data_IF_684778031067
#
_entry.id   IF_684778031067
#
_cell.length_a   1.000
_cell.length_b   1.000
_cell.length_c   1.000
_cell.angle_alpha   90.00
_cell.angle_beta   90.00
_cell.angle_gamma   90.00
#
_symmetry.space_group_name_H-M   'P 1'
#
loop_
_entity.id
_entity.type
_entity.pdbx_description
1 polymer ?
#
# COMPACT_ATOMS: atom_id res chain seq x y z
N UNK A 1 -21.03 -43.71 5.56
CA UNK A 1 -20.32 -42.29 5.49
C UNK A 1 -19.21 -42.28 5.02
N UNK A 2 -19.00 -42.43 3.91
CA UNK A 2 -17.63 -42.17 2.69
C UNK A 2 -17.57 -40.48 2.87
N UNK A 3 -16.43 -39.91 3.83
CA UNK A 3 -16.05 -38.59 3.72
C UNK A 3 -14.55 -38.54 2.77
N UNK A 4 -14.46 -38.74 1.96
CA UNK A 4 -13.51 -39.12 0.74
C UNK A 4 -13.34 -37.37 -0.06
N UNK A 5 -13.88 -36.44 0.04
CA UNK A 5 -13.80 -34.89 -1.01
C UNK A 5 -13.94 -33.85 0.17
N UNK A 6 -12.46 -34.07 1.42
CA UNK A 6 -12.54 -32.60 1.30
C UNK A 6 -11.61 -31.44 0.39
N UNK A 7 -12.23 -31.13 -0.69
CA UNK A 7 -12.26 -30.13 -1.75
C UNK A 7 -12.08 -28.70 -0.29
N UNK A 8 -10.55 -28.53 0.20
CA UNK A 8 -10.12 -27.43 0.78
C UNK A 8 -10.21 -26.04 -0.15
N UNK A 9 -11.77 -25.64 -0.38
CA UNK A 9 -11.66 -24.07 -0.71
C UNK A 9 -10.65 -23.82 -0.75
N UNK A 10 -10.15 -23.16 -1.63
CA UNK A 10 -8.90 -22.18 -1.48
C UNK A 10 -9.17 -20.64 -1.22
N UNK A 11 -9.92 -20.60 -0.04
CA UNK A 11 -9.99 -19.32 0.71
C UNK A 11 -9.02 -18.49 -0.44
N UNK A 12 -9.54 -17.28 -1.57
CA UNK A 12 -8.42 -16.30 -1.94
C UNK A 12 -8.25 -15.80 -1.01
N UNK A 13 -6.42 -16.23 -0.58
CA UNK A 13 -5.98 -15.29 0.47
C UNK A 13 -5.08 -14.47 -0.16
N UNK A 14 -4.97 -13.63 -1.51
CA UNK A 14 -4.98 -12.81 -1.91
C UNK A 14 -5.12 -11.11 -2.08
N UNK A 15 -4.88 -10.36 -2.43
CA UNK A 15 -6.09 -9.02 -2.66
C UNK A 15 -6.80 -8.95 -3.88
N UNK A 16 -8.11 -8.70 -3.07
CA UNK A 16 -9.17 -8.65 -3.55
C UNK A 16 -9.23 -6.98 -4.43
N UNK A 17 -8.54 -6.99 -5.93
CA UNK A 17 -8.75 -5.57 -6.43
C UNK A 17 -10.03 -5.09 -6.69
N UNK A 18 -10.92 -5.48 -6.51
CA UNK A 18 -12.62 -5.19 -6.51
C UNK A 18 -13.13 -5.41 -5.39
N UNK A 19 -12.44 -5.50 -4.08
CA UNK A 19 -13.02 -5.04 -2.35
C UNK A 19 -12.86 -3.71 -2.19
N UNK A 20 -13.06 -3.44 -1.12
CA UNK A 20 -13.20 -2.11 -0.75
C UNK A 20 -11.78 -1.81 -0.06
N UNK A 21 -11.40 -0.73 -0.16
CA UNK A 21 -9.82 -0.23 0.54
C UNK A 21 -8.78 -1.05 -0.40
N UNK A 22 -8.75 -1.53 -2.10
CA UNK A 22 -8.12 -2.12 -3.04
C UNK A 22 -7.14 -0.40 -3.07
N UNK A 23 -6.16 -1.36 -3.45
CA UNK A 23 -4.93 -0.33 -4.90
C UNK A 23 -4.73 -1.36 -5.99
N UNK A 24 -5.36 -1.24 -6.54
CA UNK A 24 -4.12 -2.27 -8.05
C UNK A 24 -4.01 -1.40 -9.11
N UNK A 25 -3.29 -1.80 -10.07
CA UNK A 25 -3.37 -1.16 -11.65
C UNK A 25 -2.23 -0.22 -11.38
N UNK A 26 -2.93 1.40 -12.13
CA UNK A 26 -2.60 2.10 -12.73
C UNK A 26 -2.66 3.90 -11.79
N UNK A 27 -2.43 4.03 -10.27
CA UNK A 27 -3.50 2.99 -9.43
C UNK A 27 -4.80 3.20 -9.41
N UNK A 28 -5.70 2.63 -9.92
CA UNK A 28 -7.39 2.20 -9.50
C UNK A 28 -7.25 1.97 -8.10
N UNK A 29 -8.17 2.68 -7.41
CA UNK A 29 -8.77 2.89 -6.05
C UNK A 29 -10.19 2.65 -5.75
N UNK A 30 -10.36 2.03 -4.66
CA UNK A 30 -11.72 1.65 -4.15
C UNK A 30 -11.46 1.91 -2.79
N UNK A 31 -12.49 3.05 -2.24
CA UNK A 31 -12.98 3.65 -1.34
C UNK A 31 -13.68 2.68 -0.19
N UNK A 32 -13.82 3.18 1.27
CA UNK A 32 -14.90 2.79 2.19
C UNK A 32 -16.28 2.85 1.83
N UNK A 33 -16.30 3.69 0.95
CA UNK A 33 -17.86 4.03 0.49
C UNK A 33 -17.94 3.06 -0.92
N UNK A 34 -17.08 2.47 -1.26
CA UNK A 34 -16.92 1.49 -2.15
C UNK A 34 -17.00 1.98 -3.87
N UNK A 35 -16.83 3.66 -3.53
CA UNK A 35 -16.68 3.98 -4.63
C UNK A 35 -15.25 4.20 -5.44
N UNK A 36 -15.42 3.66 -6.78
CA UNK A 36 -13.80 3.58 -7.73
C UNK A 36 -13.64 4.75 -8.05
N UNK A 37 -12.14 5.21 -7.88
CA UNK A 37 -11.57 6.34 -8.23
C UNK A 37 -10.08 5.91 -8.78
N UNK A 38 -9.43 6.80 -9.38
CA UNK A 38 -8.21 7.12 -9.45
C UNK A 38 -7.27 8.55 -8.72
N UNK A 39 -6.13 8.02 -8.40
CA UNK A 39 -5.50 9.11 -7.77
C UNK A 39 -3.76 8.79 -8.68
N UNK A 40 -3.47 9.50 -9.60
CA UNK A 40 -2.15 9.26 -9.98
C UNK A 40 -1.26 9.81 -9.15
N UNK A 41 -1.34 10.54 -8.42
CA UNK A 41 -0.10 11.32 -7.70
C UNK A 41 0.93 11.86 -9.08
N UNK A 42 2.10 11.57 -8.49
CA UNK A 42 3.81 12.43 -9.37
C UNK A 42 4.20 11.37 -9.41
N UNK A 43 4.73 10.53 -9.94
CA UNK A 43 6.25 10.05 -10.36
C UNK A 43 7.25 10.42 -9.16
N UNK A 44 8.00 9.28 -8.49
CA UNK A 44 8.92 9.90 -7.56
C UNK A 44 8.11 10.37 -6.18
N UNK A 45 7.25 10.83 -5.62
CA UNK A 45 6.27 11.16 -5.14
C UNK A 45 5.91 10.35 -4.03
N UNK A 46 5.85 10.92 -2.42
CA UNK A 46 5.23 10.27 -1.63
C UNK A 46 3.95 10.75 -1.64
N UNK A 47 3.28 9.97 -0.23
CA UNK A 47 1.68 10.64 -0.59
C UNK A 47 0.80 9.46 0.55
N UNK A 48 0.41 10.13 1.80
CA UNK A 48 -0.64 9.99 2.42
C UNK A 48 -2.20 9.37 2.66
N UNK A 49 -1.73 8.02 1.97
CA UNK A 49 -3.14 7.01 1.40
C UNK A 49 -4.45 7.01 2.91
N UNK A 50 -3.31 6.91 3.98
CA UNK A 50 -4.37 6.86 5.76
C UNK A 50 -3.64 8.25 6.34
N UNK A 51 -4.15 9.20 7.19
CA UNK A 51 -3.98 9.41 8.04
C UNK A 51 -4.41 9.89 9.33
N UNK A 52 -4.48 9.39 10.52
CA UNK A 52 -5.35 9.10 11.35
C UNK A 52 -4.71 8.91 12.75
N UNK A 53 -5.49 9.32 14.11
CA UNK A 53 -4.30 9.21 15.38
C UNK A 53 -3.43 7.93 15.64
N UNK A 54 -3.83 6.85 15.42
CA UNK A 54 -2.72 5.89 15.96
C UNK A 54 -2.44 5.06 14.68
N UNK A 55 -2.77 5.31 13.51
CA UNK A 55 -2.59 4.86 12.03
C UNK A 55 -1.95 5.63 11.34
N UNK A 56 -0.73 5.58 10.53
CA UNK A 56 -0.60 6.57 9.09
C UNK A 56 0.33 6.00 8.01
N UNK A 57 -0.65 5.53 7.25
CA UNK A 57 0.27 4.67 5.88
C UNK A 57 0.77 6.13 4.33
N UNK A 58 1.65 5.82 4.17
CA UNK A 58 2.08 6.67 2.89
C UNK A 58 2.62 5.75 1.84
N UNK A 59 2.30 5.79 0.33
CA UNK A 59 2.88 5.12 -0.77
C UNK A 59 3.73 5.86 -1.26
N UNK A 60 4.70 5.65 -2.04
CA UNK A 60 5.62 6.03 -2.99
C UNK A 60 5.16 5.42 -4.34
N UNK A 61 5.23 6.80 -4.78
CA UNK A 61 4.67 6.03 -6.28
C UNK A 61 6.13 6.12 -7.48
N UNK A 62 5.92 5.04 -7.98
CA UNK A 62 6.45 4.83 -9.52
C UNK A 62 6.20 5.54 -10.72
N UNK A 63 6.78 5.84 -11.92
CA UNK A 63 6.28 5.88 -13.11
C UNK A 63 6.38 6.22 -14.35
N UNK A 64 6.58 6.89 -15.53
CA UNK A 64 6.63 6.74 -16.49
C UNK A 64 5.82 8.07 -17.20
N UNK A 65 6.87 8.75 -17.78
CA UNK A 65 5.70 10.41 -18.50
C UNK A 65 6.66 10.16 -19.96
N UNK A 66 5.54 9.48 -20.90
CA UNK A 66 6.23 9.14 -22.59
C UNK A 66 5.81 10.95 -22.81
N UNK A 67 6.51 10.99 -24.20
CA UNK A 67 6.29 12.44 -24.71
C UNK A 67 5.28 12.86 -24.91
N UNK A 68 4.78 14.02 -24.68
CA UNK A 68 3.42 14.74 -24.82
C UNK A 68 2.15 14.67 -24.06
N UNK A 69 3.01 13.42 -23.02
CA UNK A 69 2.19 13.27 -21.84
C UNK A 69 1.57 14.89 -20.92
N UNK A 70 0.97 15.00 -20.66
CA UNK A 70 1.08 16.76 -19.45
C UNK A 70 0.62 15.73 -18.18
N UNK A 71 0.86 14.70 -17.61
CA UNK A 71 0.29 13.72 -16.45
C UNK A 71 1.29 12.40 -16.64
N UNK A 72 2.17 12.30 -15.46
CA UNK A 72 2.17 10.85 -15.00
C UNK A 72 1.44 9.67 -14.89
N UNK A 73 1.61 8.16 -16.00
CA UNK A 73 1.39 7.16 -15.36
C UNK A 73 2.38 6.62 -14.40
N UNK A 74 1.53 5.88 -13.20
CA UNK A 74 1.59 5.46 -11.93
C UNK A 74 1.73 4.51 -11.47
N UNK A 75 2.47 3.83 -10.64
CA UNK A 75 1.98 2.76 -9.52
C UNK A 75 2.45 2.74 -8.43
N UNK A 76 1.99 2.28 -7.30
CA UNK A 76 2.63 2.30 -6.00
C UNK A 76 3.69 1.37 -6.02
N UNK A 77 5.15 1.43 -5.53
CA UNK A 77 6.00 0.92 -5.26
C UNK A 77 6.20 -0.30 -3.95
N UNK A 78 5.90 1.57 -3.14
CA UNK A 78 6.43 1.07 -1.68
C UNK A 78 4.99 1.62 -0.69
N UNK A 79 4.89 0.52 0.34
CA UNK A 79 4.12 1.52 1.99
C UNK A 79 4.95 1.40 3.02
N UNK A 80 4.41 2.47 3.57
CA UNK A 80 5.43 3.08 4.63
C UNK A 80 3.91 2.61 5.57
N UNK A 81 4.01 1.96 6.25
CA UNK A 81 2.88 1.90 7.72
C UNK A 81 3.27 2.21 9.04
N UNK A 82 2.71 3.56 9.36
CA UNK A 82 3.42 3.65 10.86
C UNK A 82 2.37 3.72 11.51
N UNK A 83 2.55 3.51 13.35
CA UNK A 83 1.58 3.20 14.16
C UNK A 83 2.77 3.38 15.35
N UNK A 84 1.68 3.95 16.41
CA UNK A 84 2.94 3.81 17.87
C UNK A 84 4.00 4.68 17.99
N UNK A 85 5.40 3.67 17.93
CA UNK A 85 6.24 4.12 17.60
C UNK A 85 6.87 3.40 16.48
N UNK A 86 6.84 2.79 15.47
CA UNK A 86 7.28 1.90 14.61
C UNK A 86 6.72 2.09 13.11
N UNK A 87 7.33 1.40 12.58
CA UNK A 87 7.27 1.85 10.79
C UNK A 87 7.22 0.31 10.03
N UNK A 88 6.84 -0.02 9.30
CA UNK A 88 7.01 -1.78 8.54
C UNK A 88 6.62 -1.11 7.61
N UNK A 89 7.62 -1.12 6.61
CA UNK A 89 7.89 -0.86 4.85
C UNK A 89 7.66 -2.08 4.46
N UNK A 90 7.09 -2.16 3.51
CA UNK A 90 6.80 -3.16 2.35
C UNK A 90 6.58 -2.43 1.22
N UNK A 91 7.79 -2.82 -0.26
CA UNK A 91 8.00 -2.63 -1.31
C UNK A 91 8.17 -3.85 -2.34
N UNK A 92 8.53 -3.49 -3.41
CA UNK A 92 8.17 -4.54 -4.48
C UNK A 92 9.92 -3.48 -4.68
N UNK A 93 10.82 -5.12 -5.16
CA UNK A 93 12.02 -5.23 -5.49
C UNK A 93 12.16 -4.48 -6.93
N UNK A 94 13.15 -3.37 -7.47
CA UNK A 94 13.12 -2.82 -8.74
C UNK A 94 13.60 -4.34 -9.63
N UNK A 95 13.07 -5.22 -10.70
CA UNK A 95 13.84 -6.00 -11.19
C UNK A 95 13.47 -5.54 -12.71
N UNK A 96 14.96 -6.33 -13.43
CA UNK A 96 14.84 -5.62 -14.93
C UNK A 96 13.43 -6.97 -15.29
N UNK A 97 13.91 -8.38 -15.24
CA UNK A 97 13.18 -9.19 -16.15
C UNK A 97 12.30 -9.92 -15.05
N UNK A 98 11.01 -9.68 -14.97
CA UNK A 98 10.08 -10.54 -13.86
C UNK A 98 10.17 -12.19 -14.05
N UNK A 99 10.44 -12.63 -13.04
CA UNK A 99 10.13 -14.14 -12.78
C UNK A 99 9.14 -14.65 -11.08
N UNK A 100 7.97 -15.57 -11.72
CA UNK A 100 7.33 -15.82 -10.63
C UNK A 100 7.81 -16.21 -9.33
N UNK A 101 8.89 -16.82 -10.01
CA UNK A 101 9.74 -18.31 -9.03
C UNK A 101 10.92 -17.38 -7.88
N UNK A 102 10.73 -16.15 -8.07
CA UNK A 102 11.56 -15.23 -7.40
C UNK A 102 10.97 -14.17 -6.63
N UNK A 103 10.92 -14.39 -5.18
CA UNK A 103 10.94 -13.40 -4.18
C UNK A 103 11.19 -12.07 -4.48
N UNK A 104 10.20 -10.74 -4.62
CA UNK A 104 10.56 -9.55 -5.09
C UNK A 104 9.86 -8.84 -4.34
N UNK A 105 9.75 -9.25 -2.91
CA UNK A 105 9.12 -8.03 -1.35
C UNK A 105 10.67 -7.79 -0.90
N UNK A 106 10.38 -6.68 -0.25
CA UNK A 106 11.01 -5.91 0.21
C UNK A 106 10.40 -5.60 1.93
N UNK A 107 10.52 -6.53 2.99
CA UNK A 107 9.80 -6.03 4.12
C UNK A 107 11.06 -5.69 4.79
N UNK A 108 10.72 -4.61 5.88
CA UNK A 108 11.63 -3.55 7.26
C UNK A 108 10.97 -3.49 8.19
N UNK A 109 11.16 -3.82 9.40
CA UNK A 109 10.98 -3.41 10.51
C UNK A 109 11.55 -2.37 11.04
N UNK A 110 11.21 -1.24 11.41
CA UNK A 110 12.29 -0.23 12.07
C UNK A 110 13.28 0.14 11.27
N UNK A 111 13.86 -0.07 10.04
CA UNK A 111 14.75 -0.07 9.20
C UNK A 111 15.36 -1.42 9.06
N UNK A 112 14.86 -2.31 9.79
CA UNK A 112 15.95 -3.71 9.74
C UNK A 112 15.20 -4.84 8.72
N UNK A 113 15.97 -5.35 7.88
CA UNK A 113 15.52 -6.31 7.14
C UNK A 113 14.36 -7.21 7.46
N UNK A 114 13.57 -7.78 7.18
CA UNK A 114 12.65 -9.16 7.69
C UNK A 114 12.58 -10.02 6.69
N UNK A 115 13.11 -10.94 6.93
CA UNK A 115 13.21 -12.33 6.24
C UNK A 115 11.99 -13.28 6.48
N UNK A 116 11.21 -13.68 5.71
CA UNK A 116 9.93 -14.53 5.33
C UNK A 116 10.00 -15.32 4.66
N UNK A 117 10.63 -16.58 4.96
CA UNK A 117 10.81 -17.76 3.91
C UNK A 117 9.61 -17.79 2.67
N UNK A 118 9.94 -18.71 1.38
CA UNK A 118 9.19 -18.62 0.13
C UNK A 118 8.77 -20.03 0.45
N UNK A 119 7.84 -20.37 1.41
CA UNK A 119 7.40 -22.38 1.77
C UNK A 119 5.85 -21.86 2.14
N UNK A 120 5.33 -20.42 1.18
CA UNK A 120 4.01 -20.80 1.58
C UNK A 120 2.70 -20.39 2.36
N UNK A 121 3.51 -20.85 3.76
CA UNK A 121 3.07 -20.60 5.04
C UNK A 121 4.15 -20.16 6.10
N UNK A 122 4.76 -19.58 5.82
CA UNK A 122 5.43 -19.27 6.83
C UNK A 122 5.39 -17.19 7.22
N UNK A 123 5.64 -17.32 8.59
CA UNK A 123 5.18 -16.11 9.13
C UNK A 123 6.45 -15.66 9.61
N UNK A 124 6.44 -14.17 10.00
CA UNK A 124 7.39 -13.59 10.73
C UNK A 124 6.19 -12.64 11.48
N UNK A 125 6.25 -13.12 13.13
CA UNK A 125 5.32 -12.01 14.21
C UNK A 125 6.79 -11.49 15.31
N UNK A 126 6.10 -10.07 15.64
CA UNK A 126 6.93 -9.52 16.53
C UNK A 126 5.57 -8.94 17.25
N UNK A 127 5.47 -9.13 18.60
CA UNK A 127 5.08 -8.54 19.75
C UNK A 127 5.91 -7.52 20.79
N UNK A 128 5.46 -6.02 20.78
CA UNK A 128 6.22 -5.15 21.40
C UNK A 128 5.55 -5.24 23.29
N UNK A 129 4.41 -5.85 23.28
CA UNK A 129 3.82 -5.71 24.54
C UNK A 129 2.37 -5.01 24.04
N UNK A 130 2.32 -4.23 23.22
CA UNK A 130 1.42 -3.07 23.01
C UNK A 130 0.39 -3.88 21.54
N UNK A 131 1.17 -4.49 20.33
CA UNK A 131 0.72 -4.65 18.95
C UNK A 131 1.46 -6.57 19.06
N UNK A 132 0.47 -7.37 18.55
CA UNK A 132 0.70 -8.19 17.53
C UNK A 132 1.28 -7.74 16.29
N UNK A 133 2.07 -7.88 15.41
CA UNK A 133 2.45 -7.79 13.92
C UNK A 133 2.70 -8.68 13.12
N UNK A 134 2.19 -9.10 12.47
CA UNK A 134 2.30 -10.57 11.99
C UNK A 134 2.55 -10.19 10.40
N UNK A 135 3.85 -10.74 9.51
CA UNK A 135 3.61 -10.76 8.02
C UNK A 135 3.53 -12.37 7.74
N UNK A 136 2.24 -12.87 7.05
CA UNK A 136 2.33 -14.24 6.60
C UNK A 136 2.64 -14.40 5.23
N UNK A 137 3.33 -15.43 4.85
CA UNK A 137 2.91 -15.56 3.40
C UNK A 137 1.47 -16.43 2.86
N UNK A 138 1.33 -15.65 1.93
CA UNK A 138 -0.07 -16.04 1.07
C UNK A 138 -0.10 -16.80 0.19
N UNK A 139 1.09 -16.93 -0.64
CA UNK A 139 1.43 -17.65 -1.80
C UNK A 139 3.68 -18.28 -1.67
N UNK A 140 3.91 -18.78 -2.25
CA UNK A 140 5.24 -19.63 -2.14
C UNK A 140 6.56 -18.23 -2.32
N UNK A 141 5.78 -16.79 -3.22
CA UNK A 141 6.43 -15.51 -3.42
C UNK A 141 5.88 -14.63 -3.90
N UNK A 142 6.12 -13.66 -3.38
CA UNK A 142 5.32 -12.21 -3.90
C UNK A 142 4.09 -12.03 -3.54
N UNK A 143 3.84 -12.70 -2.06
CA UNK A 143 2.29 -12.43 -1.72
C UNK A 143 2.62 -12.74 -0.23
N UNK A 144 2.22 -11.68 0.31
CA UNK A 144 1.96 -11.78 1.97
C UNK A 144 0.34 -10.81 2.21
N UNK A 145 0.32 -11.29 3.71
CA UNK A 145 -0.80 -10.60 4.49
C UNK A 145 -0.05 -9.77 5.33
N UNK A 146 -0.37 -8.86 5.44
CA UNK A 146 0.30 -7.96 7.08
C UNK A 146 -0.87 -7.76 8.24
N UNK A 147 -0.66 -7.78 9.26
CA UNK A 147 -1.76 -7.88 10.56
C UNK A 147 -1.12 -6.87 11.45
N UNK A 148 -1.63 -6.05 11.52
CA UNK A 148 -1.05 -5.11 12.80
C UNK A 148 -2.24 -4.47 13.70
N UNK A 149 -2.63 -5.39 15.05
CA UNK A 149 -3.47 -5.92 15.51
C UNK A 149 -4.60 -4.60 16.19
N UNK A 150 -5.45 -4.51 16.03
CA UNK A 150 -6.35 -3.40 16.15
C UNK A 150 -6.22 -2.13 15.36
N UNK A 151 -5.68 -2.30 14.32
CA UNK A 151 -5.07 -0.93 13.35
C UNK A 151 -5.55 -1.35 11.88
N UNK A 152 -5.32 -2.65 11.44
CA UNK A 152 -4.83 -2.52 9.78
C UNK A 152 -4.59 -4.12 9.35
N UNK A 153 -5.30 -5.01 8.47
CA UNK A 153 -5.23 -5.97 8.15
C UNK A 153 -4.54 -5.68 6.60
N UNK A 154 -3.29 -5.76 5.71
CA UNK A 154 -3.25 -5.38 4.30
C UNK A 154 -3.03 -6.70 3.71
N UNK A 155 -3.66 -7.44 2.71
CA UNK A 155 -3.24 -8.13 1.44
C UNK A 155 -2.54 -7.63 0.63
N UNK A 156 -0.99 -8.05 0.68
CA UNK A 156 -0.22 -7.76 -0.51
C UNK A 156 0.78 -8.51 -1.66
N UNK A 157 0.12 -7.90 -2.66
CA UNK A 157 1.04 -8.83 -4.13
C UNK A 157 1.95 -8.08 -5.11
N UNK A 158 3.23 -8.29 -5.22
CA UNK A 158 4.11 -7.47 -5.94
C UNK A 158 3.92 -8.40 -7.37
N UNK A 159 3.58 -7.48 -8.32
CA UNK A 159 3.01 -7.71 -9.29
C UNK A 159 4.05 -6.97 -10.43
N UNK A 160 4.49 -7.53 -11.92
CA UNK A 160 5.35 -6.82 -12.70
C UNK A 160 4.13 -6.15 -14.02
N UNK A 161 4.33 -5.03 -14.91
CA UNK A 161 3.45 -4.56 -16.08
C UNK A 161 3.91 -5.36 -17.12
N UNK A 162 3.01 -6.00 -17.53
CA UNK A 162 3.02 -7.21 -19.00
C UNK A 162 3.45 -6.49 -20.27
N UNK A 163 3.82 -6.97 -20.92
CA UNK A 163 4.71 -6.28 -22.01
C UNK A 163 3.61 -6.16 -23.20
N UNK A 164 1.76 -6.86 -23.03
CA UNK A 164 1.03 -6.36 -23.56
C UNK A 164 0.54 -5.50 -23.24
N UNK A 165 0.18 -5.37 -21.95
CA UNK A 165 0.04 -4.47 -21.04
C UNK A 165 0.49 -2.67 -21.06
N UNK A 166 1.40 -2.94 -21.36
CA UNK A 166 2.55 -1.74 -21.83
C UNK A 166 2.23 -1.44 -23.25
N UNK A 167 2.12 -2.40 -24.25
CA UNK A 167 1.62 -1.83 -25.31
C UNK A 167 0.51 -1.24 -25.84
N UNK A 168 -0.91 -1.83 -25.09
CA UNK A 168 -1.93 -1.43 -25.00
C UNK A 168 -2.46 0.04 -24.30
N UNK A 169 -1.93 0.08 -23.23
CA UNK A 169 -1.53 1.04 -22.63
C UNK A 169 -0.88 2.38 -22.97
N UNK A 170 0.38 1.89 -23.56
CA UNK A 170 1.26 2.41 -24.23
C UNK A 170 2.21 3.78 -23.18
N UNK A 171 2.51 2.81 -22.35
CA UNK A 171 3.27 3.21 -21.18
C UNK A 171 4.87 3.49 -21.69
N UNK A 172 5.21 2.99 -22.39
CA UNK A 172 6.95 3.14 -22.64
C UNK A 172 7.67 2.37 -21.98
N UNK A 173 7.20 1.48 -21.10
CA UNK A 173 8.00 1.29 -20.00
C UNK A 173 9.70 0.67 -20.93
N UNK A 174 10.57 1.21 -20.37
CA UNK A 174 12.05 0.52 -20.51
C UNK A 174 12.12 -1.14 -20.92
N UNK A 175 12.91 -1.71 -21.85
CA UNK A 175 13.19 -2.83 -21.66
C UNK A 175 13.68 -3.79 -20.79
N UNK A 176 14.61 -3.02 -20.07
CA UNK A 176 15.35 -3.25 -18.51
C UNK A 176 14.87 -2.94 -17.53
N UNK A 177 13.44 -2.62 -17.20
CA UNK A 177 12.54 -2.63 -16.05
C UNK A 177 11.29 -3.24 -15.66
N UNK A 178 11.00 -4.53 -15.12
CA UNK A 178 9.69 -5.04 -15.73
C UNK A 178 8.73 -4.27 -14.37
N UNK A 179 8.79 -2.94 -13.99
CA UNK A 179 8.18 -2.11 -13.15
C UNK A 179 7.16 -3.05 -12.12
N UNK A 180 8.12 -3.75 -10.87
CA UNK A 180 7.23 -4.38 -10.29
C UNK A 180 6.84 -3.21 -9.02
N UNK A 181 5.56 -3.48 -8.54
CA UNK A 181 4.60 -2.92 -8.02
C UNK A 181 3.54 -3.39 -7.48
N UNK A 182 3.14 -2.83 -6.40
CA UNK A 182 2.26 -3.43 -5.29
C UNK A 182 0.65 -3.32 -5.65
N UNK A 183 -0.11 -4.51 -5.73
CA UNK A 183 -1.37 -4.79 -5.41
C UNK A 183 -1.46 -5.19 -4.42
N UNK A 184 -3.05 -4.24 -3.78
CA UNK A 184 -2.81 -4.43 -1.93
C UNK A 184 -4.27 -4.23 -1.76
N UNK A 185 -4.78 -4.70 -0.71
CA UNK A 185 -6.58 -4.43 0.16
C UNK A 185 -6.12 -4.64 1.34
N UNK A 186 -6.54 -2.75 2.03
CA UNK A 186 -6.75 -2.60 3.32
C UNK A 186 -8.00 -3.08 4.22
N UNK A 187 -8.12 -3.44 5.02
CA UNK A 187 -9.20 -3.69 6.44
C UNK A 187 -8.73 -2.87 7.30
N UNK A 188 -8.91 -1.69 7.37
CA UNK A 188 -9.00 -1.14 8.99
C UNK A 188 -10.11 -1.30 9.61
N UNK A 189 -9.47 -1.56 10.90
CA UNK A 189 -10.32 -2.14 12.70
C UNK A 189 -10.79 -0.49 13.00
N UNK A 190 -10.20 0.43 13.38
CA UNK A 190 -10.60 1.15 14.11
C UNK A 190 -10.09 2.44 13.89
N UNK A 191 -10.70 3.26 12.32
CA UNK A 191 -10.46 4.48 12.44
C UNK A 191 -11.37 5.42 12.48
N UNK A 192 -11.35 6.65 13.12
CA UNK A 192 -11.56 7.43 13.72
C UNK A 192 -12.53 8.42 12.07
N UNK A 193 -13.64 8.91 12.54
CA UNK A 193 -14.81 9.74 12.32
C UNK A 193 -14.11 11.20 11.30
N UNK A 194 -12.69 11.04 11.59
CA UNK A 194 -11.92 12.03 10.94
C UNK A 194 -11.02 11.56 10.44
N UNK A 195 -10.67 10.78 10.24
CA UNK A 195 -9.10 10.24 9.55
C UNK A 195 -9.18 10.75 8.08
N UNK A 196 -7.99 11.19 7.94
CA UNK A 196 -7.84 11.66 5.98
C UNK A 196 -6.80 10.61 5.57
N UNK A 197 -6.51 11.41 4.45
CA UNK A 197 -5.97 10.55 3.02
C UNK A 197 -6.09 10.24 2.30
N UNK A 198 -5.46 10.50 0.83
CA UNK A 198 -6.41 10.18 -0.58
C UNK A 198 -7.37 8.89 -0.43
N UNK A 199 -7.14 7.74 0.47
CA UNK A 199 -8.03 6.68 0.64
C UNK A 199 -8.67 6.81 2.20
N UNK A 200 -8.23 7.43 2.61
CA UNK A 200 -8.73 7.37 4.28
C UNK A 200 -10.39 8.27 4.56
N UNK A 201 -9.90 9.35 3.48
CA UNK A 201 -11.26 10.55 3.83
C UNK A 201 -12.41 9.50 3.30
N UNK A 202 -12.03 8.18 2.37
CA UNK A 202 -13.81 7.51 1.84
C UNK A 202 -14.23 6.29 2.93
N UNK A 203 -13.35 6.66 4.05
CA UNK A 203 -14.03 5.79 4.97
C UNK A 203 -14.38 6.71 6.52
N UNK A 204 -14.84 8.26 6.31
CA UNK A 204 -15.51 8.94 7.07
C UNK A 204 -17.16 8.89 6.66
N UNK A 205 -17.70 8.75 7.37
CA UNK A 205 -19.32 8.89 7.75
C UNK A 205 -19.90 9.86 6.81
N UNK A 206 -19.45 11.23 6.92
CA UNK A 206 -19.76 12.38 6.10
C UNK A 206 -19.21 12.77 4.55
N UNK A 207 -18.54 11.87 4.53
CA UNK A 207 -17.89 11.97 3.20
C UNK A 207 -18.67 12.01 1.97
N UNK A 208 -18.82 13.24 0.95
CA UNK A 208 -19.42 13.12 -0.16
C UNK A 208 -18.19 13.19 -0.70
N UNK A 209 -18.09 12.19 -1.81
CA UNK A 209 -16.98 11.77 -2.91
C UNK A 209 -17.59 13.01 -4.32
N UNK A 210 -16.20 13.59 -4.44
CA UNK A 210 -16.48 14.70 -5.27
C UNK A 210 -16.49 13.84 -6.72
N UNK A 211 -15.43 12.51 -6.93
CA UNK A 211 -15.60 11.69 -7.95
C UNK A 211 -16.77 11.67 -8.92
N UNK A 212 -16.50 12.26 -10.13
CA UNK A 212 -17.54 12.01 -11.29
C UNK A 212 -18.01 10.60 -11.57
N UNK A 213 -19.15 10.10 -11.05
CA UNK A 213 -19.70 8.94 -11.38
C UNK A 213 -20.12 9.04 -12.94
N UNK A 214 -19.90 7.47 -13.59
CA UNK A 214 -20.32 7.23 -14.81
C UNK A 214 -19.15 7.79 -15.76
N UNK A 215 -17.92 8.37 -15.59
CA UNK A 215 -16.79 8.38 -16.74
C UNK A 215 -15.94 6.63 -16.38
N UNK A 216 -15.34 6.71 -17.49
CA UNK A 216 -14.29 5.47 -17.16
C UNK A 216 -13.39 5.78 -16.23
N UNK A 217 -12.39 6.88 -15.93
CA UNK A 217 -11.37 7.61 -15.21
C UNK A 217 -11.64 8.65 -14.20
N UNK A 218 -13.06 8.06 -13.09
CA UNK A 218 -12.88 9.13 -12.31
C UNK A 218 -11.83 9.77 -11.17
N UNK A 219 -11.24 10.84 -11.49
CA UNK A 219 -10.10 11.14 -10.83
C UNK A 219 -10.64 11.81 -9.50
N UNK A 220 -9.80 11.64 -7.65
CA UNK A 220 -10.06 11.92 -6.83
C UNK A 220 -9.26 13.56 -6.59
N UNK A 221 -8.19 13.55 -7.07
CA UNK A 221 -7.14 14.53 -6.48
C UNK A 221 -6.67 14.59 -5.54
N UNK A 222 -6.42 15.68 -5.23
CA UNK A 222 -5.77 15.75 -2.92
C UNK A 222 -4.44 15.89 -3.42
N UNK A 223 -3.41 15.67 -4.13
CA UNK A 223 -1.87 15.46 -4.40
C UNK A 223 -1.57 16.84 -3.46
N UNK A 224 -2.32 18.11 -3.34
CA UNK A 224 -1.61 18.78 -2.72
C UNK A 224 -1.82 19.32 -0.82
N UNK A 225 -2.93 18.27 -0.82
CA UNK A 225 -3.16 17.63 0.65
C UNK A 225 -2.41 16.96 1.13
N UNK A 226 -1.82 15.65 0.63
CA UNK A 226 -1.47 14.64 0.98
C UNK A 226 -0.09 13.97 0.52
N UNK A 227 0.64 15.13 -0.40
CA UNK A 227 1.79 14.98 -0.24
C UNK A 227 2.72 14.97 0.69
N UNK A 228 3.50 14.19 1.10
CA UNK A 228 4.52 14.33 2.39
C UNK A 228 5.87 14.37 1.98
N UNK A 229 6.87 15.11 2.64
CA UNK A 229 8.08 15.12 2.63
C UNK A 229 8.88 14.50 1.82
N UNK A 230 8.86 13.24 2.57
CA UNK A 230 9.34 12.23 2.41
C UNK A 230 8.77 11.13 2.92
N UNK A 231 9.27 9.90 2.41
CA UNK A 231 8.82 8.63 2.32
C UNK A 231 7.84 8.07 3.73
N UNK A 232 8.88 8.07 4.67
CA UNK A 232 8.63 8.11 6.69
C UNK A 232 8.36 9.28 6.91
N UNK A 233 8.20 10.45 5.96
CA UNK A 233 7.12 11.42 7.18
C UNK A 233 5.73 11.19 7.25
N UNK A 234 5.18 11.47 8.32
CA UNK A 234 3.99 11.58 8.75
C UNK A 234 3.73 12.78 8.31
N UNK A 235 4.18 13.34 7.96
CA UNK A 235 3.55 15.01 7.74
C UNK A 235 2.84 15.21 6.19
N UNK A 236 1.43 16.10 6.27
CA UNK A 236 1.12 16.84 5.24
C UNK A 236 0.04 17.81 5.25
N UNK A 237 -0.24 18.40 4.40
CA UNK A 237 -1.44 20.02 4.94
C UNK A 237 -2.44 18.84 5.49
N UNK A 238 -3.30 18.17 5.81
CA UNK A 238 -4.28 17.49 6.25
C UNK A 238 -4.10 16.40 6.85
N UNK A 239 -2.73 16.00 6.95
CA UNK A 239 -2.43 15.18 8.10
C UNK A 239 -2.29 15.49 9.84
N UNK A 240 -2.61 13.94 10.24
CA UNK A 240 -3.56 14.02 11.68
C UNK A 240 -2.66 13.38 12.50
N UNK A 241 -1.45 12.42 12.01
CA UNK A 241 -1.05 11.64 12.94
C UNK A 241 -0.65 12.12 13.90
N UNK A 242 -0.71 11.49 15.24
CA UNK A 242 -0.24 11.54 16.57
C UNK A 242 0.72 10.52 17.14
N UNK A 243 0.76 9.38 17.01
CA UNK A 243 1.39 8.21 17.38
C UNK A 243 1.49 7.99 18.61
N UNK A 244 2.46 7.50 19.50
CA UNK A 244 2.25 7.50 21.14
C UNK A 244 2.97 8.71 21.05
N UNK A 245 3.56 9.44 20.81
CA UNK A 245 4.09 10.78 21.05
C UNK A 245 3.25 11.60 21.86
N UNK A 246 1.76 11.11 21.32
CA UNK A 246 0.68 11.74 22.04
C UNK A 246 0.11 11.31 23.98
N UNK A 247 1.08 9.97 23.79
CA UNK A 247 0.54 9.95 25.16
C UNK A 247 2.10 9.96 26.42
N UNK A 248 3.05 10.68 25.85
CA UNK A 248 3.82 10.61 26.70
C UNK A 248 4.84 11.75 25.99
N UNK A 249 4.48 13.34 26.65
CA UNK A 249 4.96 14.61 25.86
C UNK A 249 6.21 14.55 26.57
N UNK A 250 7.05 14.25 24.83
CA UNK A 250 7.86 14.47 24.79
C UNK A 250 9.06 14.39 23.06
N UNK A 251 9.91 14.88 22.81
CA UNK A 251 10.28 15.55 21.52
C UNK A 251 10.37 14.71 20.22
N UNK A 252 10.24 14.47 19.11
CA UNK A 252 10.31 13.84 17.63
C UNK A 252 11.76 13.99 18.09
N UNK A 253 12.24 12.60 18.52
CA UNK A 253 13.62 12.33 17.93
C UNK A 253 13.70 11.66 16.31
N UNK A 254 14.58 12.96 15.48
CA UNK A 254 14.64 12.21 14.11
C UNK A 254 14.98 11.17 13.91
N UNK A 255 13.93 10.59 13.36
CA UNK A 255 13.81 9.38 12.65
C UNK A 255 15.26 8.77 12.03
N UNK A 256 15.93 8.28 11.54
CA UNK A 256 17.27 8.11 10.70
C UNK A 256 17.26 7.77 9.38
N UNK A 257 17.06 9.17 8.19
CA UNK A 257 16.77 8.89 6.87
C UNK A 257 17.69 7.85 6.31
N UNK A 258 16.93 6.65 6.31
CA UNK A 258 17.60 5.81 5.32
C UNK A 258 16.88 5.43 3.91
N UNK A 259 17.34 6.29 3.05
CA UNK A 259 17.28 6.64 1.29
C UNK A 259 17.53 5.32 0.60
N UNK A 260 17.42 4.20 0.79
CA UNK A 260 17.57 3.72 -0.85
C UNK A 260 16.63 2.10 -0.74
N UNK A 261 15.32 2.66 -1.34
CA UNK A 261 14.53 1.56 -2.13
C UNK A 261 15.28 0.72 -2.61
#
# INVERSE_FOLDING_TARGET
MDCNKCEASCKIRRANCEGYGAICYDPRFIGGDGMMFYFHGAKGGDFALVSDDELHINAHFIGTRPQGRTRDFTWVQALSVMFDTHNLVLAAKRVSKWDNSVDSLIIRWDGDTVEVPTDGEAEWRINDGVRDVVVERTDDTNSVRVTVSGLVEIDIKVTPIGAEENRVHKYHIPSDDAFAHLETQFRFVNLSDSVEGVLGQTYRRDYVSPVKVGVPMPMMGGEDKYQTPSFLSPLCKACRFKGMASRAGSSMAAIKMVAQY
#
